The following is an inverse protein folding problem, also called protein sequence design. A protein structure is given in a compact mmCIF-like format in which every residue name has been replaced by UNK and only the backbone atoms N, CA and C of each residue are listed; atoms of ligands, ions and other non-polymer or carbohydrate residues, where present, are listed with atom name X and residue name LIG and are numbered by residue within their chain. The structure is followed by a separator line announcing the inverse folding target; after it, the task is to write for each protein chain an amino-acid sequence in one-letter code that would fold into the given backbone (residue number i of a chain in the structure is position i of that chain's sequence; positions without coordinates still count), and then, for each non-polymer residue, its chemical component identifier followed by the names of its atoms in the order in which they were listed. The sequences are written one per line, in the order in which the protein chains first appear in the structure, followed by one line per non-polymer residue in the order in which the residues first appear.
data_IF_656848735576
#
_entry.id   IF_656848735576
#
_cell.length_a   1.000
_cell.length_b   1.000
_cell.length_c   1.000
_cell.angle_alpha   90.00
_cell.angle_beta   90.00
_cell.angle_gamma   90.00
#
_symmetry.space_group_name_H-M   'P 1'
#
loop_
_entity.id
_entity.type
_entity.pdbx_description
1 polymer ?
#
# COMPACT_ATOMS: atom_id res chain seq x y z
N UNK A 1 -1.90 24.67 -2.43
CA UNK A 1 -2.08 23.89 -3.77
C UNK A 1 -1.17 22.72 -3.02
N UNK A 2 -1.19 21.31 -3.42
CA UNK A 2 -0.73 19.85 -3.62
C UNK A 2 -0.10 19.77 -4.51
N UNK A 3 1.17 19.34 -4.35
CA UNK A 3 2.46 18.88 -5.39
C UNK A 3 2.31 17.90 -5.14
N UNK A 4 2.98 17.07 -6.26
CA UNK A 4 3.37 15.14 -6.17
C UNK A 4 4.93 15.50 -6.35
N UNK A 5 5.72 15.06 -5.31
CA UNK A 5 7.60 15.12 -5.32
C UNK A 5 8.13 13.37 -5.00
N UNK A 6 8.80 13.44 -6.45
CA UNK A 6 9.38 11.44 -6.63
C UNK A 6 10.52 12.40 -6.58
N UNK A 7 11.26 11.85 -5.58
CA UNK A 7 13.00 12.51 -5.74
C UNK A 7 13.65 11.12 -5.36
N UNK A 8 15.13 10.66 -6.25
CA UNK A 8 15.85 9.28 -5.56
C UNK A 8 16.94 9.58 -6.38
N UNK A 9 18.04 8.51 -5.95
CA UNK A 9 18.77 8.22 -6.55
C UNK A 9 19.25 6.65 -7.45
N UNK A 10 20.10 6.26 -8.56
CA UNK A 10 20.18 5.41 -9.16
C UNK A 10 21.51 5.58 -9.89
N UNK A 11 22.54 4.52 -8.41
CA UNK A 11 23.95 4.98 -8.32
C UNK A 11 24.18 6.20 -7.90
N UNK A 12 25.23 7.23 -8.93
CA UNK A 12 25.43 8.22 -8.98
C UNK A 12 24.54 9.48 -10.09
N UNK A 13 23.40 8.60 -10.06
CA UNK A 13 22.46 9.62 -10.79
C UNK A 13 21.59 10.25 -10.07
N UNK A 14 20.94 10.92 -9.67
CA UNK A 14 20.17 11.56 -9.13
C UNK A 14 18.69 12.23 -10.13
N UNK A 15 17.51 11.53 -9.51
CA UNK A 15 16.24 12.35 -10.01
C UNK A 15 15.44 13.30 -9.34
N UNK A 16 14.58 13.89 -9.77
CA UNK A 16 13.79 14.50 -9.02
C UNK A 16 12.71 15.42 -10.34
N UNK A 17 11.38 14.48 -10.01
CA UNK A 17 10.28 14.68 -10.69
C UNK A 17 9.29 15.76 -9.94
N UNK A 18 8.71 16.72 -10.09
CA UNK A 18 7.70 18.00 -9.33
C UNK A 18 6.78 18.16 -10.61
N UNK A 19 5.11 17.36 -9.97
CA UNK A 19 4.40 17.24 -10.96
C UNK A 19 4.29 16.65 -11.87
N UNK A 20 4.85 15.74 -12.21
CA UNK A 20 5.40 15.06 -13.57
C UNK A 20 6.35 15.80 -14.09
N UNK A 21 7.37 16.69 -13.74
CA UNK A 21 8.52 17.21 -14.36
C UNK A 21 9.37 16.91 -14.41
N UNK A 22 10.14 16.01 -15.27
CA UNK A 22 11.53 15.50 -14.23
C UNK A 22 12.53 16.04 -14.69
N UNK A 23 13.67 16.27 -13.89
CA UNK A 23 15.04 16.59 -13.62
C UNK A 23 15.87 15.50 -12.91
N UNK A 24 16.79 15.35 -14.08
CA UNK A 24 17.62 14.13 -13.74
C UNK A 24 19.57 14.58 -14.24
N UNK A 25 20.26 14.13 -13.19
CA UNK A 25 21.72 15.02 -13.01
C UNK A 25 23.03 13.89 -12.75
N UNK A 26 23.93 13.92 -13.02
CA UNK A 26 24.75 12.55 -12.78
C UNK A 26 25.97 13.44 -11.82
N UNK A 27 26.11 13.18 -10.59
CA UNK A 27 27.39 13.74 -10.38
C UNK A 27 28.50 12.84 -10.70
N UNK A 28 29.77 14.24 -10.09
CA UNK A 28 31.00 13.63 -10.40
C UNK A 28 31.67 12.21 -10.08
N UNK A 29 32.49 12.10 -10.57
CA UNK A 29 32.68 10.33 -10.34
C UNK A 29 33.20 10.14 -9.28
N UNK A 30 32.98 9.37 -8.13
CA UNK A 30 33.10 8.61 -7.09
C UNK A 30 32.38 7.97 -6.10
N UNK A 31 31.28 8.87 -5.75
CA UNK A 31 30.37 8.43 -5.12
C UNK A 31 29.14 7.59 -5.88
N UNK A 32 29.15 6.29 -5.49
CA UNK A 32 27.87 5.58 -5.85
C UNK A 32 26.99 5.07 -4.82
N UNK A 33 27.12 5.32 -3.78
CA UNK A 33 26.72 4.89 -2.45
C UNK A 33 25.95 5.90 -1.27
N UNK A 34 25.34 5.67 -0.76
CA UNK A 34 24.36 6.84 0.06
C UNK A 34 24.18 5.73 1.29
N UNK A 35 25.42 5.85 2.60
CA UNK A 35 25.73 4.86 3.17
C UNK A 35 25.48 6.09 4.57
N UNK A 36 24.02 6.43 4.85
CA UNK A 36 23.71 7.26 6.32
C UNK A 36 23.11 5.80 7.56
N UNK A 37 24.42 5.81 8.49
CA UNK A 37 23.89 4.80 9.24
C UNK A 37 23.10 5.93 10.78
N UNK A 38 22.48 6.88 10.33
CA UNK A 38 21.58 7.94 10.94
C UNK A 38 20.12 8.05 10.51
N UNK A 39 19.43 8.24 11.81
CA UNK A 39 17.90 8.84 11.35
C UNK A 39 17.61 9.77 10.31
N UNK A 40 16.38 9.59 9.59
CA UNK A 40 16.00 10.27 8.47
C UNK A 40 14.95 11.46 9.02
N UNK A 41 15.02 12.61 8.59
CA UNK A 41 14.09 13.47 9.12
C UNK A 41 13.13 14.18 8.07
N UNK A 42 12.73 14.78 8.28
CA UNK A 42 11.38 15.68 7.22
C UNK A 42 10.81 16.86 8.08
N UNK A 43 10.90 17.77 6.76
CA UNK A 43 10.52 18.95 7.15
C UNK A 43 11.37 19.76 7.94
N UNK A 44 12.64 19.28 8.39
CA UNK A 44 13.71 19.84 8.84
C UNK A 44 14.84 18.84 9.94
N UNK A 45 15.57 19.64 10.36
CA UNK A 45 16.31 19.06 11.54
C UNK A 45 16.54 19.98 12.63
N UNK A 46 16.47 19.03 13.65
CA UNK A 46 16.43 19.11 15.17
C UNK A 46 17.92 20.68 15.37
N UNK A 47 19.26 20.81 14.77
CA UNK A 47 20.34 21.33 14.60
C UNK A 47 21.04 21.51 13.70
N UNK A 48 20.17 22.99 13.21
CA UNK A 48 20.44 23.70 12.15
C UNK A 48 21.47 24.74 12.61
N UNK A 49 22.75 24.46 12.47
CA UNK A 49 23.90 25.46 12.27
C UNK A 49 23.12 26.83 11.19
N UNK A 50 24.16 27.86 11.95
CA UNK A 50 23.79 29.34 10.86
C UNK A 50 23.59 29.83 10.14
N UNK A 51 24.32 28.74 9.30
CA UNK A 51 24.76 28.40 7.59
C UNK A 51 23.51 27.61 7.08
N UNK A 52 22.83 27.00 8.02
CA UNK A 52 22.11 25.64 6.81
C UNK A 52 20.84 26.08 6.26
N UNK A 53 20.02 25.40 5.63
CA UNK A 53 18.33 25.30 5.14
C UNK A 53 18.08 25.78 6.49
N UNK A 54 16.82 26.76 6.18
CA UNK A 54 15.26 26.87 6.98
C UNK A 54 14.42 25.86 6.84
N UNK A 55 14.54 25.32 7.90
CA UNK A 55 12.79 24.00 8.02
C UNK A 55 12.15 24.90 7.09
N UNK A 56 11.01 23.51 6.41
CA UNK A 56 9.65 23.48 5.89
C UNK A 56 9.06 23.84 6.72
N UNK A 57 8.01 24.90 6.37
CA UNK A 57 7.18 25.39 6.70
C UNK A 57 5.80 24.73 5.93
N UNK A 58 5.18 24.19 6.18
CA UNK A 58 3.67 23.76 5.56
C UNK A 58 3.43 22.24 5.81
N UNK A 59 2.47 21.60 4.73
CA UNK A 59 2.42 20.27 5.08
C UNK A 59 2.40 19.58 4.18
N UNK A 60 2.86 18.05 4.34
CA UNK A 60 3.78 16.83 3.91
C UNK A 60 3.01 15.80 4.48
N UNK A 61 2.29 15.00 3.18
CA UNK A 61 1.33 13.71 3.55
C UNK A 61 2.31 12.54 2.82
N UNK A 62 1.41 11.21 2.71
CA UNK A 62 2.05 10.25 1.71
C UNK A 62 3.34 9.91 1.67
N UNK A 63 3.94 10.04 3.13
CA UNK A 63 5.95 9.71 2.57
C UNK A 63 5.64 8.06 2.57
N UNK A 64 6.64 8.07 1.64
CA UNK A 64 6.88 6.61 0.86
C UNK A 64 8.15 6.57 1.05
N UNK A 65 9.33 5.82 1.52
CA UNK A 65 10.54 5.71 1.18
C UNK A 65 10.81 4.24 1.23
N UNK A 66 11.62 3.80 -0.12
CA UNK A 66 11.59 2.33 -0.83
C UNK A 66 10.30 1.45 -0.25
N UNK A 67 9.51 2.14 -1.01
CA UNK A 67 8.29 1.23 -0.90
C UNK A 67 7.57 1.13 0.11
N UNK A 68 8.11 1.39 1.39
CA UNK A 68 7.57 1.53 2.84
C UNK A 68 6.65 2.90 3.16
N UNK A 69 5.21 2.51 3.04
CA UNK A 69 4.84 3.45 3.70
C UNK A 69 4.92 4.14 5.18
N UNK A 70 5.17 5.29 5.49
CA UNK A 70 5.78 6.22 6.35
C UNK A 70 4.30 6.51 7.44
N UNK A 71 3.78 6.28 8.58
CA UNK A 71 2.46 6.52 9.20
C UNK A 71 2.90 7.84 9.76
N UNK A 72 2.05 8.91 9.17
CA UNK A 72 2.38 9.89 10.49
C UNK A 72 1.43 9.88 11.77
N UNK A 73 1.17 9.07 12.51
CA UNK A 73 0.66 8.44 13.85
C UNK A 73 1.59 8.71 14.81
N UNK A 74 1.31 8.79 16.07
CA UNK A 74 1.76 9.36 17.26
C UNK A 74 2.86 8.03 17.25
N UNK A 75 2.71 6.81 16.59
CA UNK A 75 3.83 5.68 17.38
C UNK A 75 4.81 5.25 16.06
N UNK A 76 4.72 5.64 15.28
CA UNK A 76 5.76 5.26 13.94
C UNK A 76 7.09 6.49 14.28
N UNK A 77 6.78 7.29 14.15
CA UNK A 77 7.89 8.53 14.04
C UNK A 77 8.83 8.07 15.73
N UNK A 78 10.11 7.98 15.69
CA UNK A 78 10.72 8.03 16.94
C UNK A 78 10.83 9.52 17.61
N UNK A 79 10.45 10.45 17.25
CA UNK A 79 10.03 11.79 17.76
C UNK A 79 9.72 12.97 16.72
N UNK A 80 9.85 13.98 17.48
CA UNK A 80 9.09 15.42 16.49
C UNK A 80 8.99 16.26 17.65
N UNK A 81 8.72 17.64 16.63
CA UNK A 81 8.56 19.02 17.46
C UNK A 81 7.65 19.77 16.66
N UNK A 82 6.78 20.85 17.08
CA UNK A 82 6.46 21.65 16.69
C UNK A 82 5.32 21.48 15.11
N UNK A 83 5.19 20.03 15.49
CA UNK A 83 4.09 19.33 14.49
C UNK A 83 2.80 19.27 15.00
N UNK A 84 2.54 19.87 14.03
CA UNK A 84 0.42 20.15 14.45
C UNK A 84 -0.40 19.61 13.17
N UNK A 85 -1.55 19.04 13.21
CA UNK A 85 -2.42 18.65 11.80
C UNK A 85 -2.73 19.66 11.20
N UNK A 86 -2.19 19.55 9.87
CA UNK A 86 -3.19 20.60 8.32
C UNK A 86 -3.91 20.53 7.99
N UNK A 87 -4.80 19.40 8.29
CA UNK A 87 -6.26 19.16 7.72
C UNK A 87 -7.53 19.22 9.21
N UNK A 88 -7.02 18.68 10.13
CA UNK A 88 -7.67 18.77 11.24
C UNK A 88 -7.57 16.70 11.70
N UNK A 89 -7.48 16.39 12.74
CA UNK A 89 -7.34 15.22 13.07
C UNK A 89 -8.41 14.01 13.00
N UNK A 90 -9.51 14.80 12.32
CA UNK A 90 -10.47 13.69 12.50
C UNK A 90 -10.55 12.84 10.81
N UNK A 91 -9.84 13.92 10.33
CA UNK A 91 -10.15 13.98 8.67
C UNK A 91 -8.84 14.15 8.21
N UNK A 92 -7.65 12.87 8.38
CA UNK A 92 -6.99 13.07 7.40
C UNK A 92 -7.58 12.25 6.03
N UNK A 93 -6.27 12.45 4.83
CA UNK A 93 -6.07 11.81 4.08
C UNK A 93 -6.52 10.88 3.79
N UNK A 94 -6.82 9.61 4.14
CA UNK A 94 -7.28 8.34 4.05
C UNK A 94 -8.66 7.49 4.60
N UNK A 95 -8.77 8.82 5.70
CA UNK A 95 -10.56 8.14 6.62
C UNK A 95 -11.51 7.93 5.49
N UNK A 96 -11.37 8.97 5.01
CA UNK A 96 -12.94 8.34 3.65
C UNK A 96 -12.32 7.82 2.14
N UNK A 97 -12.73 6.40 2.36
CA UNK A 97 -12.28 5.34 1.39
C UNK A 97 -13.60 5.84 -0.28
N UNK A 98 -12.75 5.60 -1.41
CA UNK A 98 -13.54 5.28 -2.08
C UNK A 98 -13.89 6.72 -3.20
N UNK A 99 -13.29 7.59 -2.56
CA UNK A 99 -13.24 9.24 -2.88
C UNK A 99 -13.84 9.80 -2.20
N UNK A 100 -14.45 9.34 -0.81
CA UNK A 100 -15.48 10.15 -0.31
C UNK A 100 -15.14 11.52 0.38
N UNK A 101 -15.92 12.54 0.92
CA UNK A 101 -15.67 13.84 1.25
C UNK A 101 -15.38 13.70 2.75
N UNK A 102 -14.68 13.78 3.13
CA UNK A 102 -14.39 14.15 5.03
C UNK A 102 -14.64 15.25 5.24
N UNK A 103 -15.49 15.05 6.70
CA UNK A 103 -16.19 16.60 7.15
C UNK A 103 -15.76 16.26 8.30
N UNK A 104 -14.67 17.10 9.24
CA UNK A 104 -14.69 17.45 10.99
C UNK A 104 -16.16 18.03 11.45
N UNK A 105 -16.26 16.78 12.64
CA UNK A 105 -17.70 17.42 13.83
C UNK A 105 -17.07 17.30 14.69
N UNK A 106 -17.86 17.98 15.87
CA UNK A 106 -17.72 17.61 16.99
C UNK A 106 -17.24 16.72 17.84
N UNK A 107 -17.50 15.80 17.43
CA UNK A 107 -17.16 14.55 17.77
C UNK A 107 -16.19 13.14 17.37
N UNK A 108 -15.45 14.36 16.11
CA UNK A 108 -14.87 13.07 15.04
C UNK A 108 -14.94 13.69 14.18
N UNK A 109 -15.16 12.84 12.95
CA UNK A 109 -15.33 13.01 11.63
C UNK A 109 -16.76 12.25 11.00
N UNK A 110 -16.94 12.90 9.60
CA UNK A 110 -18.33 12.22 9.28
C UNK A 110 -17.75 12.01 6.95
N UNK A 111 -18.08 10.82 7.13
CA UNK A 111 -17.77 10.74 5.56
C UNK A 111 -19.03 10.97 4.64
N UNK A 112 -18.80 12.16 3.67
CA UNK A 112 -20.01 12.16 2.64
C UNK A 112 -19.87 10.96 1.30
N UNK A 113 -20.15 10.07 1.39
CA UNK A 113 -19.62 8.95 0.56
C UNK A 113 -20.57 9.11 -1.02
N UNK A 114 -19.93 8.56 -1.67
CA UNK A 114 -20.10 8.31 -3.32
C UNK A 114 -21.34 7.98 -3.57
N UNK A 115 -22.57 7.96 -4.63
CA UNK A 115 -23.14 7.52 -4.85
C UNK A 115 -23.66 5.70 -4.68
N UNK A 116 -22.29 5.21 -4.99
CA UNK A 116 -21.92 3.59 -5.09
C UNK A 116 -21.28 2.56 -3.53
N UNK A 117 -21.39 3.70 -2.55
CA UNK A 117 -20.08 3.53 -1.48
C UNK A 117 -20.95 4.12 -0.54
N UNK A 118 -21.21 3.56 0.60
CA UNK A 118 -21.65 2.92 1.78
C UNK A 118 -20.59 2.86 3.48
N UNK A 119 -20.71 2.71 4.35
CA UNK A 119 -19.91 2.84 5.62
C UNK A 119 -19.58 4.18 6.20
N UNK A 120 -18.84 4.07 7.43
CA UNK A 120 -18.36 5.23 8.24
C UNK A 120 -17.46 5.50 7.50
N UNK A 121 -16.70 4.81 6.79
CA UNK A 121 -15.57 5.13 6.01
C UNK A 121 -15.59 5.27 4.14
N UNK A 122 -16.80 4.93 3.93
CA UNK A 122 -16.92 4.81 2.49
C UNK A 122 -16.55 3.25 2.45
N UNK A 123 -16.19 2.25 3.21
CA UNK A 123 -15.45 0.96 2.49
C UNK A 123 -16.65 0.56 1.92
N UNK A 124 -17.60 -0.04 1.91
CA UNK A 124 -18.67 -0.86 1.46
C UNK A 124 -19.61 -0.46 0.35
N UNK A 125 -19.36 -1.16 -0.55
CA UNK A 125 -20.09 -0.99 -1.69
C UNK A 125 -21.91 -0.97 -1.26
N UNK A 126 -22.42 -0.32 -2.10
CA UNK A 126 -24.25 -0.34 -2.11
C UNK A 126 -24.43 -1.96 -2.44
N UNK A 127 -24.05 -2.14 -3.42
CA UNK A 127 -24.61 -3.52 -3.69
C UNK A 127 -24.25 -4.52 -3.02
N UNK A 128 -22.87 -4.74 -1.96
CA UNK A 128 -22.86 -5.40 -0.84
C UNK A 128 -23.57 -5.08 0.07
N UNK A 129 -24.03 -3.71 0.44
CA UNK A 129 -25.15 -3.95 1.90
C UNK A 129 -25.92 -4.77 2.24
N UNK A 130 -26.87 -5.27 1.36
CA UNK A 130 -27.47 -6.42 1.78
C UNK A 130 -27.16 -7.19 1.12
N UNK A 131 -25.86 -7.87 1.45
CA UNK A 131 -25.23 -9.08 0.87
C UNK A 131 -25.62 -10.07 1.84
N UNK A 132 -26.32 -11.47 0.80
CA UNK A 132 -26.51 -12.73 1.22
C UNK A 132 -25.63 -14.11 1.23
N UNK A 133 -24.13 -13.58 1.59
CA UNK A 133 -23.42 -14.11 1.19
C UNK A 133 -23.10 -15.12 2.28
N UNK A 134 -22.93 -16.26 1.82
CA UNK A 134 -22.51 -17.83 3.37
C UNK A 134 -21.67 -17.14 3.68
N UNK A 135 -21.37 -17.66 4.77
CA UNK A 135 -20.50 -17.37 5.72
C UNK A 135 -18.50 -17.92 5.09
N UNK A 136 -17.90 -16.46 5.26
CA UNK A 136 -16.69 -16.89 4.44
C UNK A 136 -16.57 -16.36 3.21
N UNK A 137 -17.51 -16.16 2.28
CA UNK A 137 -17.66 -15.74 0.61
C UNK A 137 -17.11 -14.30 1.17
N UNK A 138 -17.04 -13.91 0.09
CA UNK A 138 -16.14 -12.29 -0.37
C UNK A 138 -17.80 -11.93 -1.28
N UNK A 139 -17.87 -10.90 -0.67
CA UNK A 139 -19.17 -10.08 -1.86
C UNK A 139 -18.45 -9.29 -2.95
N UNK A 140 -18.84 -9.32 -4.39
CA UNK A 140 -18.27 -9.02 -5.36
C UNK A 140 -19.09 -8.04 -6.12
N UNK A 141 -19.18 -6.67 -5.46
CA UNK A 141 -20.05 -5.88 -6.55
C UNK A 141 -20.28 -5.87 -8.02
N UNK A 142 -21.13 -5.57 -8.43
CA UNK A 142 -21.47 -5.66 -10.02
C UNK A 142 -22.30 -4.26 -10.28
N UNK A 143 -21.66 -3.22 -10.46
CA UNK A 143 -22.11 -1.82 -10.71
C UNK A 143 -22.89 -2.06 -12.02
N UNK A 144 -22.45 -2.40 -13.11
CA UNK A 144 -23.11 -2.48 -14.47
C UNK A 144 -24.59 -2.99 -14.64
N UNK A 145 -24.84 -4.06 -13.52
CA UNK A 145 -25.97 -4.95 -13.72
C UNK A 145 -26.73 -4.75 -12.04
N UNK A 146 -26.22 -3.72 -11.19
CA UNK A 146 -26.97 -3.32 -10.03
C UNK A 146 -27.16 -4.59 -8.79
N UNK A 147 -25.93 -5.51 -8.89
CA UNK A 147 -25.82 -6.82 -8.30
C UNK A 147 -24.89 -6.66 -8.00
N UNK A 148 -24.78 -7.82 -7.12
CA UNK A 148 -23.64 -8.52 -6.47
C UNK A 148 -23.39 -10.17 -6.90
N UNK A 149 -21.83 -10.58 -6.48
CA UNK A 149 -21.86 -12.18 -6.80
C UNK A 149 -21.19 -12.23 -5.49
N UNK A 150 -21.16 -13.94 -4.82
CA UNK A 150 -19.84 -14.53 -4.25
C UNK A 150 -19.40 -15.14 -4.16
N UNK A 151 -18.06 -14.48 -4.18
CA UNK A 151 -17.15 -15.61 -4.26
C UNK A 151 -16.61 -16.62 -2.70
N UNK A 152 -16.88 -17.74 -2.96
CA UNK A 152 -17.12 -18.78 -2.39
C UNK A 152 -15.63 -19.27 -1.49
N UNK A 153 -15.11 -19.48 -0.24
CA UNK A 153 -14.20 -20.21 -0.02
C UNK A 153 -14.19 -21.22 -1.10
N UNK A 154 -12.83 -21.85 -1.38
CA UNK A 154 -12.62 -23.20 -1.74
C UNK A 154 -13.09 -24.11 -1.26
N UNK A 155 -14.08 -25.26 -1.86
CA UNK A 155 -14.91 -26.10 -1.42
C UNK A 155 -15.99 -26.07 -0.98
N UNK A 156 -16.60 -24.93 -0.77
CA UNK A 156 -17.76 -24.17 -0.55
C UNK A 156 -19.08 -23.90 -1.79
N UNK A 157 -18.54 -23.98 -2.65
CA UNK A 157 -19.85 -24.61 -3.69
C UNK A 157 -19.33 -26.17 -4.49
N UNK A 158 -20.92 -26.48 -4.84
CA UNK A 158 -20.99 -27.77 -5.28
C UNK A 158 -19.62 -28.32 -6.30
N UNK A 159 -18.56 -27.32 -6.72
CA UNK A 159 -17.84 -27.80 -7.38
C UNK A 159 -16.45 -27.19 -6.70
N UNK A 160 -16.02 -28.92 -6.62
CA UNK A 160 -15.01 -29.21 -5.66
C UNK A 160 -13.52 -29.19 -6.99
N UNK A 161 -13.78 -29.05 -7.87
CA UNK A 161 -12.15 -29.48 -8.97
C UNK A 161 -12.87 -27.52 -9.96
N UNK A 162 -11.46 -27.05 -10.07
CA UNK A 162 -10.93 -26.74 -11.30
C UNK A 162 -9.70 -26.33 -11.22
N UNK A 163 -9.21 -25.83 -13.01
CA UNK A 163 -7.88 -25.74 -13.21
C UNK A 163 -7.45 -24.46 -12.84
N UNK A 164 -8.47 -23.40 -13.14
CA UNK A 164 -8.12 -21.78 -13.06
C UNK A 164 -8.80 -20.92 -11.81
N UNK A 165 -7.94 -20.93 -11.25
CA UNK A 165 -8.83 -20.11 -10.12
C UNK A 165 -9.06 -18.52 -10.35
N UNK A 166 -10.09 -17.98 -10.11
CA UNK A 166 -10.42 -17.17 -10.11
C UNK A 166 -9.97 -16.51 -8.34
N UNK A 167 -9.05 -14.96 -8.41
CA UNK A 167 -8.87 -14.72 -6.79
C UNK A 167 -9.41 -13.12 -6.68
N UNK A 168 -9.99 -12.66 -5.64
CA UNK A 168 -10.85 -11.71 -5.79
C UNK A 168 -10.67 -10.67 -3.74
N UNK A 169 -9.81 -9.81 -4.00
CA UNK A 169 -9.63 -9.26 -2.88
C UNK A 169 -8.60 -10.03 -2.33
N UNK A 170 -9.00 -10.05 -0.90
CA UNK A 170 -7.44 -11.18 -0.15
C UNK A 170 -8.37 -12.69 -0.19
N UNK A 171 -8.49 -13.26 -1.15
CA UNK A 171 -8.53 -14.25 -1.91
C UNK A 171 -7.22 -15.23 -1.46
N UNK A 172 -6.54 -16.15 -0.99
CA UNK A 172 -5.78 -17.16 -0.89
C UNK A 172 -5.82 -18.73 -1.23
N UNK A 173 -5.02 -19.59 -1.99
CA UNK A 173 -4.85 -20.98 -1.68
C UNK A 173 -3.33 -21.15 -0.74
N UNK A 174 -4.11 -22.35 0.52
CA UNK A 174 -2.82 -22.52 0.85
C UNK A 174 -2.29 -24.04 0.65
N UNK A 175 -1.03 -24.29 0.50
CA UNK A 175 -0.73 -25.32 0.35
C UNK A 175 -0.03 -26.20 1.45
N UNK A 176 0.00 -27.11 1.60
CA UNK A 176 1.25 -27.96 2.66
C UNK A 176 2.16 -28.36 1.80
N UNK A 177 3.61 -27.93 2.11
CA UNK A 177 4.57 -29.09 0.92
C UNK A 177 4.82 -30.27 1.63
N UNK A 178 4.17 -31.55 1.45
CA UNK A 178 4.56 -32.86 1.92
C UNK A 178 6.12 -33.29 1.90
N UNK A 179 7.04 -32.48 1.14
CA UNK A 179 8.50 -32.99 1.14
C UNK A 179 8.95 -31.93 1.54
N UNK A 180 8.76 -30.46 2.70
CA UNK A 180 9.19 -29.86 2.79
C UNK A 180 10.45 -29.81 3.53
N UNK A 181 10.95 -31.08 4.19
CA UNK A 181 11.99 -31.47 5.25
C UNK A 181 13.43 -32.04 3.78
N UNK A 182 12.83 -32.21 2.94
CA UNK A 182 13.59 -33.04 1.66
C UNK A 182 13.52 -31.92 0.31
N UNK A 183 13.67 -30.94 0.38
CA UNK A 183 13.91 -29.76 -0.57
C UNK A 183 15.24 -29.20 -0.52
N UNK A 184 16.03 -29.07 -1.56
CA UNK A 184 17.15 -28.13 -1.26
C UNK A 184 16.89 -27.06 -1.15
N UNK A 185 17.33 -26.39 -0.10
CA UNK A 185 17.35 -24.98 0.20
C UNK A 185 17.97 -24.00 -0.68
N UNK A 186 18.33 -24.67 -1.43
CA UNK A 186 19.52 -23.42 -2.57
C UNK A 186 18.78 -23.43 -3.65
N UNK A 187 17.30 -23.77 -3.72
CA UNK A 187 17.19 -24.09 -5.12
C UNK A 187 15.61 -23.88 -4.96
N UNK A 188 15.23 -22.51 -5.43
CA UNK A 188 13.11 -22.79 -5.64
C UNK A 188 13.02 -22.50 -6.98
N UNK A 189 12.07 -23.09 -7.74
CA UNK A 189 11.33 -22.47 -9.06
C UNK A 189 10.12 -22.49 -8.64
N UNK A 190 9.26 -21.32 -8.70
CA UNK A 190 8.23 -20.91 -8.85
C UNK A 190 7.82 -20.92 -10.82
N UNK A 191 6.92 -21.49 -11.25
CA UNK A 191 6.52 -21.04 -12.72
C UNK A 191 4.61 -21.34 -12.59
N UNK A 192 4.26 -20.09 -13.18
CA UNK A 192 2.55 -20.05 -12.88
C UNK A 192 2.87 -19.13 -14.14
N UNK A 193 1.25 -18.77 -15.32
CA UNK A 193 0.52 -18.09 -15.80
C UNK A 193 -0.62 -17.25 -15.29
N UNK A 194 -0.55 -16.24 -15.47
CA UNK A 194 -1.72 -15.44 -15.10
C UNK A 194 -2.08 -14.24 -15.74
N UNK A 195 -2.75 -13.51 -15.36
CA UNK A 195 -3.96 -12.17 -16.13
C UNK A 195 -4.14 -11.73 -15.28
N UNK A 196 -4.56 -10.35 -15.01
CA UNK A 196 -4.50 -9.36 -14.41
C UNK A 196 -5.02 -7.89 -15.12
N UNK A 197 -5.54 -6.85 -14.58
CA UNK A 197 -5.90 -5.60 -14.89
C UNK A 197 -5.17 -4.89 -13.49
N UNK A 198 -5.05 -5.44 -13.08
CA UNK A 198 -4.50 -4.72 -11.37
C UNK A 198 -3.00 -4.24 -11.37
N UNK A 199 -2.61 -3.03 -11.30
CA UNK A 199 -1.15 -2.42 -11.18
C UNK A 199 -0.54 -3.21 -9.84
N UNK A 200 -1.00 -3.16 -9.20
CA UNK A 200 -0.77 -3.81 -7.82
C UNK A 200 -0.81 -4.94 -7.26
N UNK A 201 -0.06 -5.98 -6.49
CA UNK A 201 -0.48 -6.90 -6.28
C UNK A 201 0.52 -8.21 -5.98
N UNK A 202 0.16 -8.97 -4.96
CA UNK A 202 0.91 -10.07 -4.46
C UNK A 202 0.36 -11.34 -4.98
N UNK A 203 1.20 -12.31 -6.28
CA UNK A 203 0.82 -13.18 -6.98
C UNK A 203 1.06 -14.53 -5.89
N UNK A 204 2.61 -14.86 -5.22
CA UNK A 204 2.92 -15.66 -4.75
C UNK A 204 3.66 -14.84 -3.60
N UNK A 205 3.81 -15.97 -1.77
CA UNK A 205 4.31 -15.50 -0.98
C UNK A 205 4.70 -17.46 -0.88
N UNK A 206 6.16 -17.40 -0.78
CA UNK A 206 6.86 -18.80 -0.02
C UNK A 206 7.66 -17.84 1.16
N UNK A 207 7.05 -17.92 2.48
CA UNK A 207 7.95 -17.85 3.50
C UNK A 207 6.85 -17.94 4.64
N UNK A 208 7.38 -17.68 5.81
CA UNK A 208 6.47 -17.88 7.43
C UNK A 208 5.71 -16.60 6.90
N UNK A 209 4.68 -16.30 7.29
CA UNK A 209 3.23 -15.32 7.07
C UNK A 209 2.91 -14.31 7.74
N UNK A 210 4.32 -14.51 9.20
CA UNK A 210 3.52 -14.75 10.53
C UNK A 210 4.59 -14.08 11.75
N UNK A 211 5.75 -14.07 11.43
CA UNK A 211 7.17 -13.07 11.83
C UNK A 211 7.93 -12.95 10.92
N UNK A 212 8.57 -11.38 11.28
CA UNK A 212 9.01 -10.43 10.81
C UNK A 212 10.35 -10.92 10.37
N UNK A 213 11.12 -12.07 10.80
CA UNK A 213 12.52 -12.23 10.68
C UNK A 213 12.78 -13.38 10.07
N UNK A 214 11.56 -14.05 8.56
CA UNK A 214 12.03 -15.02 7.99
C UNK A 214 11.98 -14.84 6.42
N UNK A 215 13.41 -15.86 6.02
CA UNK A 215 13.50 -15.58 4.65
C UNK A 215 12.43 -15.96 3.75
N UNK A 216 12.44 -15.32 2.59
CA UNK A 216 10.66 -15.51 1.58
C UNK A 216 11.28 -15.17 -0.01
N UNK A 217 10.76 -15.87 -0.67
CA UNK A 217 10.56 -15.54 -1.91
C UNK A 217 8.79 -14.84 -2.08
N UNK A 218 9.01 -13.68 -2.69
CA UNK A 218 7.48 -13.04 -3.24
C UNK A 218 7.59 -12.52 -4.80
N UNK A 219 6.82 -12.89 -5.21
CA UNK A 219 6.30 -12.81 -6.77
C UNK A 219 4.67 -11.52 -6.51
N UNK A 220 5.30 -10.62 -6.95
CA UNK A 220 3.96 -9.52 -6.86
C UNK A 220 3.89 -8.37 -8.37
N UNK A 221 3.10 -7.34 -8.35
CA UNK A 221 3.24 -6.57 -8.84
C UNK A 221 3.35 -4.93 -8.38
N UNK A 222 4.08 -4.22 -9.10
CA UNK A 222 3.96 -2.72 -8.74
C UNK A 222 4.19 -2.23 -9.78
N UNK A 223 3.42 -1.08 -9.88
CA UNK A 223 3.11 0.27 -11.39
C UNK A 223 3.12 -0.88 -12.50
N UNK A 224 2.44 -2.13 -12.22
CA UNK A 224 1.88 -2.57 -13.67
C UNK A 224 3.49 -3.32 -14.26
N UNK A 225 4.25 -3.47 -13.46
CA UNK A 225 5.35 -4.64 -13.83
C UNK A 225 5.63 -5.45 -12.53
N UNK A 226 5.95 -7.00 -13.32
CA UNK A 226 6.15 -7.97 -12.56
C UNK A 226 7.31 -7.53 -11.08
#
# INVERSE_FOLDING_TARGET
TWHSLNAGRVGNEGYLDLDGINVTRKASPGMNMLDTHTDFFVGGVSSLNQNEPTGFTGCIREIVINNRELNLTVTDPKGGANIGDCDGTDCGYTVCKNNGTCQVENSGFSCSCPREWTGIMCEQSIHCSQNMCGSHAVCIPQPSSFSYTCACALGWTNKIKFYIAKFVGNSYIKYTDPFYGKRNLQYSRLSLNFTTSQTEGLIAWMGKSEDEDNDFLAIGLANGTL
#
